data_IF_898960986547
#
_entry.id   IF_898960986547
#
_cell.length_a   1.000
_cell.length_b   1.000
_cell.length_c   1.000
_cell.angle_alpha   90.00
_cell.angle_beta   90.00
_cell.angle_gamma   90.00
#
_symmetry.space_group_name_H-M   'P 1'
#
loop_
_entity.id
_entity.type
_entity.pdbx_description
1 polymer ?
#
# COMPACT_ATOMS: atom_id res chain seq x y z
N UNK A 1 -5.44 10.93 -30.53
CA UNK A 1 -4.39 11.07 -29.90
C UNK A 1 -4.09 12.54 -29.40
N UNK A 2 -4.07 13.94 -29.91
CA UNK A 2 -3.82 14.69 -29.37
C UNK A 2 -4.81 15.27 -27.86
N UNK A 3 -5.88 14.89 -28.21
CA UNK A 3 -7.17 14.78 -26.86
C UNK A 3 -6.52 14.44 -25.90
N UNK A 4 -6.33 12.90 -26.04
CA UNK A 4 -5.57 12.32 -24.92
C UNK A 4 -4.33 13.06 -23.77
N UNK A 5 -3.68 13.38 -24.98
CA UNK A 5 -2.44 14.01 -24.72
C UNK A 5 -2.89 15.44 -23.54
N UNK A 6 -3.38 15.98 -24.37
CA UNK A 6 -4.07 17.19 -23.38
C UNK A 6 -4.34 16.78 -22.12
N UNK A 7 -5.30 15.65 -22.17
CA UNK A 7 -6.10 15.11 -20.97
C UNK A 7 -5.58 14.40 -20.00
N UNK A 8 -4.21 14.24 -20.79
CA UNK A 8 -2.94 13.48 -19.87
C UNK A 8 -2.24 14.97 -19.03
N UNK A 9 -1.85 15.88 -19.98
CA UNK A 9 -1.07 17.06 -19.74
C UNK A 9 -2.05 17.80 -17.97
N UNK A 10 -3.75 17.90 -18.18
CA UNK A 10 -4.33 18.21 -17.61
C UNK A 10 -4.60 17.49 -15.93
N UNK A 11 -4.94 16.00 -16.25
CA UNK A 11 -4.85 15.60 -14.95
C UNK A 11 -3.52 15.53 -14.34
N UNK A 12 -2.51 15.54 -14.89
CA UNK A 12 -1.09 15.20 -14.42
C UNK A 12 -0.45 16.42 -13.47
N UNK A 13 -1.33 17.93 -14.33
CA UNK A 13 -0.84 18.91 -13.49
C UNK A 13 -1.74 19.58 -12.37
N UNK A 14 -3.27 18.82 -12.46
CA UNK A 14 -4.46 19.07 -11.25
C UNK A 14 -3.51 17.52 -10.36
N UNK A 15 -3.03 16.80 -10.48
CA UNK A 15 -2.26 15.67 -9.48
C UNK A 15 -1.06 15.86 -9.11
N UNK A 16 0.18 16.35 -9.45
CA UNK A 16 1.16 17.36 -9.25
C UNK A 16 0.96 18.54 -8.66
N UNK A 17 -0.37 18.96 -8.37
CA UNK A 17 -0.84 20.88 -7.24
C UNK A 17 -1.16 20.12 -6.16
N UNK A 18 -2.15 18.60 -6.23
CA UNK A 18 -2.40 18.17 -5.00
C UNK A 18 -1.36 17.59 -4.46
N UNK A 19 -0.45 17.27 -5.13
CA UNK A 19 0.65 16.13 -4.11
C UNK A 19 1.46 17.49 -4.06
N UNK A 20 2.14 18.83 -4.46
CA UNK A 20 2.63 19.40 -3.78
C UNK A 20 2.04 20.54 -2.32
N UNK A 21 0.65 20.71 -2.50
CA UNK A 21 -0.19 20.91 -1.40
C UNK A 21 0.02 19.50 -0.67
N UNK A 22 -0.11 18.21 -0.61
CA UNK A 22 0.62 17.58 0.47
C UNK A 22 1.47 17.23 1.03
N UNK A 23 2.64 17.69 0.24
CA UNK A 23 3.91 17.76 0.91
C UNK A 23 4.45 19.13 1.50
N UNK A 24 3.50 20.35 1.09
CA UNK A 24 3.68 21.70 1.83
C UNK A 24 3.63 21.52 2.97
N UNK A 25 1.96 21.19 3.35
CA UNK A 25 1.44 20.76 4.78
C UNK A 25 1.35 19.61 5.07
N UNK A 26 1.92 18.66 5.23
CA UNK A 26 2.63 17.90 5.58
C UNK A 26 1.37 16.30 5.75
N UNK A 27 0.87 16.40 4.69
CA UNK A 27 -0.70 15.75 4.54
C UNK A 27 -0.06 14.35 4.62
N UNK A 28 -0.17 13.56 5.07
CA UNK A 28 0.47 11.97 4.66
C UNK A 28 -0.70 11.33 4.04
N UNK A 29 -1.54 11.28 4.38
CA UNK A 29 -2.93 10.51 3.30
C UNK A 29 -2.94 11.03 1.69
N UNK A 30 -2.93 12.64 1.64
CA UNK A 30 -2.86 12.97 -0.03
C UNK A 30 -1.53 13.02 -0.26
N UNK A 31 -0.06 12.58 0.30
CA UNK A 31 0.77 11.95 -0.33
C UNK A 31 1.10 10.93 -0.34
N UNK A 32 0.64 9.74 0.29
CA UNK A 32 0.43 8.61 0.28
C UNK A 32 -0.59 8.06 -1.51
N UNK A 33 -1.62 8.85 -0.98
CA UNK A 33 -2.76 9.01 -2.13
C UNK A 33 -2.13 9.41 -3.61
N UNK A 34 -1.42 10.53 -3.84
CA UNK A 34 -0.75 10.95 -5.18
C UNK A 34 0.29 10.41 -5.18
N UNK A 35 1.20 9.93 -4.66
CA UNK A 35 1.97 8.94 -4.90
C UNK A 35 1.65 7.24 -5.44
N UNK A 36 0.59 7.01 -4.95
CA UNK A 36 0.02 5.56 -5.90
C UNK A 36 -0.52 5.87 -6.68
N UNK A 37 -1.46 6.98 -7.05
CA UNK A 37 -2.01 7.42 -8.22
C UNK A 37 -1.21 7.65 -9.18
N UNK A 38 0.17 8.63 -8.87
CA UNK A 38 0.90 8.57 -10.12
C UNK A 38 1.87 7.21 -10.23
N UNK A 39 2.19 6.32 -9.38
CA UNK A 39 2.55 4.99 -9.90
C UNK A 39 2.03 4.21 -10.75
N UNK A 40 0.32 4.51 -10.45
CA UNK A 40 -0.67 3.45 -10.99
C UNK A 40 -1.44 3.97 -12.55
N UNK A 41 -1.11 5.16 -12.97
CA UNK A 41 -1.57 5.92 -13.81
C UNK A 41 -0.77 7.40 -14.74
N UNK A 42 0.43 7.32 -14.06
CA UNK A 42 1.18 8.54 -14.75
C UNK A 42 2.30 7.34 -15.75
N UNK A 43 3.21 6.75 -14.93
CA UNK A 43 4.07 5.96 -16.09
C UNK A 43 3.95 5.73 -16.89
N UNK A 44 2.98 4.54 -17.12
CA UNK A 44 2.12 3.92 -17.91
C UNK A 44 2.09 4.27 -19.06
N UNK A 45 1.54 5.48 -19.35
CA UNK A 45 0.33 6.66 -19.72
C UNK A 45 2.36 7.45 -21.07
N UNK A 46 3.13 7.63 -19.94
CA UNK A 46 4.67 8.03 -20.55
C UNK A 46 4.86 6.89 -21.63
N UNK A 47 5.07 5.67 -21.00
CA UNK A 47 5.36 4.96 -22.21
C UNK A 47 4.29 4.34 -23.23
N UNK A 48 3.00 4.99 -22.94
CA UNK A 48 2.44 5.17 -24.37
C UNK A 48 2.98 5.28 -25.31
N UNK A 49 2.75 7.01 -25.06
CA UNK A 49 3.04 8.30 -25.81
C UNK A 49 4.64 8.06 -26.03
N UNK A 50 5.64 7.56 -25.55
CA UNK A 50 7.27 7.13 -26.49
C UNK A 50 6.95 6.12 -26.72
N UNK A 51 5.97 5.18 -26.98
CA UNK A 51 5.81 4.05 -27.97
C UNK A 51 6.80 2.71 -27.37
N UNK A 52 7.14 3.44 -25.78
CA UNK A 52 8.03 2.23 -24.99
C UNK A 52 7.74 0.67 -24.83
N UNK A 53 5.74 1.00 -24.96
CA UNK A 53 5.26 -0.42 -24.87
C UNK A 53 3.55 -0.16 -25.05
N UNK A 54 2.64 -1.20 -25.09
CA UNK A 54 1.72 -1.36 -26.09
C UNK A 54 0.77 -1.51 -24.58
N UNK A 55 -0.91 -1.19 -24.06
CA UNK A 55 -1.84 -2.13 -23.70
C UNK A 55 -1.71 -3.30 -23.30
N UNK A 56 -1.69 -3.97 -22.02
CA UNK A 56 -1.62 -4.98 -21.37
C UNK A 56 -3.25 -5.94 -21.15
N UNK A 57 -3.55 -7.28 -21.32
CA UNK A 57 -2.98 -7.92 -22.34
C UNK A 57 -3.38 -7.37 -23.77
N UNK A 58 -2.10 -7.55 -25.16
CA UNK A 58 -2.39 -7.00 -26.09
C UNK A 58 -3.41 -7.75 -26.83
N UNK A 59 -3.90 -9.03 -26.61
CA UNK A 59 -5.42 -9.55 -27.28
C UNK A 59 -6.65 -9.03 -27.56
N UNK A 60 -6.50 -8.19 -26.30
CA UNK A 60 -7.93 -6.95 -25.66
C UNK A 60 -7.67 -6.11 -26.07
N UNK A 61 -6.56 -5.40 -26.61
CA UNK A 61 -6.52 -4.00 -27.30
C UNK A 61 -6.11 -4.41 -28.67
N UNK A 62 -7.05 -2.88 -29.49
CA UNK A 62 -6.57 -2.90 -30.93
C UNK A 62 -5.48 -1.55 -30.36
N UNK A 63 -4.22 -1.63 -32.08
CA UNK A 63 -3.42 -0.65 -31.54
C UNK A 63 -3.68 0.92 -31.52
N UNK A 64 -4.54 1.51 -31.70
CA UNK A 64 -4.95 2.55 -31.74
C UNK A 64 -5.92 2.92 -30.91
N UNK A 65 -6.30 2.75 -29.63
CA UNK A 65 -7.44 2.98 -28.78
C UNK A 65 -7.32 4.67 -28.05
N UNK A 66 -6.38 5.57 -28.90
CA UNK A 66 -6.70 6.62 -28.23
C UNK A 66 -7.58 7.00 -27.68
N UNK A 67 -9.05 6.80 -28.23
CA UNK A 67 -10.14 7.09 -27.39
C UNK A 67 -10.69 6.90 -26.32
N UNK A 68 -9.96 5.40 -25.74
CA UNK A 68 -10.04 4.71 -24.91
C UNK A 68 -8.94 5.52 -23.33
N UNK A 69 -7.85 5.66 -24.21
CA UNK A 69 -7.01 6.33 -22.94
C UNK A 69 -7.29 7.64 -22.52
N UNK A 70 -8.11 8.57 -23.51
CA UNK A 70 -8.64 9.51 -23.63
C UNK A 70 -9.86 9.75 -21.86
N UNK A 71 -10.93 8.76 -22.54
CA UNK A 71 -12.29 8.63 -21.69
C UNK A 71 -11.55 7.76 -20.01
N UNK A 72 -10.44 7.21 -20.15
CA UNK A 72 -9.11 6.53 -18.63
C UNK A 72 -9.05 7.99 -17.80
N UNK A 73 -8.54 8.53 -18.69
CA UNK A 73 -8.00 10.33 -18.35
C UNK A 73 -8.74 11.07 -18.08
N UNK A 74 -9.75 11.22 -18.65
CA UNK A 74 -11.00 11.81 -17.76
C UNK A 74 -11.64 11.53 -16.62
N UNK A 75 -11.62 10.42 -16.41
CA UNK A 75 -12.09 9.83 -15.32
C UNK A 75 -11.05 9.69 -14.39
N UNK A 76 -9.86 9.44 -14.24
CA UNK A 76 -8.41 10.55 -13.48
C UNK A 76 -8.94 11.55 -13.10
N UNK A 77 -9.04 12.43 -14.02
CA UNK A 77 -9.43 13.98 -13.84
C UNK A 77 -10.41 13.88 -12.72
N UNK A 78 -12.13 13.52 -13.01
CA UNK A 78 -13.22 13.61 -12.47
C UNK A 78 -12.75 13.19 -10.84
N UNK A 79 -11.50 12.15 -10.91
CA UNK A 79 -11.78 11.56 -9.96
C UNK A 79 -10.62 12.07 -8.85
N UNK A 80 -9.54 12.75 -9.03
CA UNK A 80 -8.46 13.67 -8.11
C UNK A 80 -9.56 14.93 -8.05
N UNK A 81 -10.30 15.54 -8.78
CA UNK A 81 -11.12 17.12 -8.70
C UNK A 81 -12.25 16.60 -7.84
N UNK A 82 -13.01 15.63 -7.72
CA UNK A 82 -14.16 15.39 -6.83
C UNK A 82 -13.46 14.80 -5.12
N UNK A 83 -12.23 13.80 -5.27
CA UNK A 83 -11.34 14.05 -4.40
C UNK A 83 -11.12 14.89 -3.18
N UNK A 84 -10.63 15.79 -4.35
CA UNK A 84 -10.03 17.31 -3.74
C UNK A 84 -10.56 17.59 -3.24
N UNK A 85 -11.68 18.47 -3.97
CA UNK A 85 -13.12 19.03 -3.48
C UNK A 85 -13.55 18.36 -1.75
N UNK A 86 -14.05 17.34 -2.09
CA UNK A 86 -14.35 16.78 -0.90
C UNK A 86 -13.45 16.47 0.31
N UNK A 87 -12.29 16.74 -0.08
CA UNK A 87 -11.38 16.50 1.12
C UNK A 87 -11.25 18.02 1.95
N UNK A 88 -11.35 19.04 0.80
CA UNK A 88 -11.24 20.38 1.72
C UNK A 88 -12.43 21.00 2.32
N UNK A 89 -13.73 20.26 1.70
CA UNK A 89 -15.64 20.59 1.95
C UNK A 89 -15.26 19.92 3.41
N UNK A 90 -14.94 18.73 3.61
CA UNK A 90 -15.10 17.64 5.04
C UNK A 90 -13.96 18.47 6.11
N UNK A 91 -13.73 19.12 6.38
CA UNK A 91 -12.90 19.37 7.34
C UNK A 91 -13.32 19.69 9.18
N UNK A 92 -14.74 20.45 9.33
CA UNK A 92 -15.69 20.14 10.06
C UNK A 92 -16.08 19.32 11.05
N UNK A 93 -16.72 18.25 9.97
CA UNK A 93 -17.25 16.69 10.21
C UNK A 93 -15.69 15.85 10.55
N UNK A 94 -14.59 16.28 9.68
CA UNK A 94 -13.89 15.30 9.97
C UNK A 94 -13.38 14.82 11.39
N UNK A 95 -13.26 16.13 12.31
CA UNK A 95 -13.08 16.11 13.55
C UNK A 95 -13.68 15.05 14.50
N UNK A 96 -14.73 14.79 14.19
CA UNK A 96 -15.59 13.94 14.85
C UNK A 96 -15.20 12.31 15.09
N UNK A 97 -14.01 12.24 13.79
CA UNK A 97 -13.80 10.78 13.31
C UNK A 97 -12.35 10.75 13.48
N UNK A 98 -11.52 11.57 14.16
CA UNK A 98 -10.16 11.03 14.14
C UNK A 98 -9.62 10.54 15.84
N UNK A 99 -10.80 10.33 16.63
CA UNK A 99 -10.50 9.87 17.91
C UNK A 99 -10.63 8.11 17.47
N UNK A 100 -10.78 7.66 15.94
CA UNK A 100 -10.40 6.61 15.30
C UNK A 100 -9.56 6.02 14.86
N UNK A 101 -8.97 6.83 15.20
CA UNK A 101 -7.34 6.54 14.66
C UNK A 101 -6.16 6.51 15.61
N UNK A 102 -5.55 5.58 15.28
CA UNK A 102 -4.46 5.75 16.52
C UNK A 102 -3.63 6.54 16.89
N UNK A 103 -4.06 7.07 18.49
CA UNK A 103 -2.93 8.42 18.69
C UNK A 103 -1.78 7.81 19.63
N UNK A 104 -0.71 8.54 19.56
CA UNK A 104 0.64 8.55 19.61
C UNK A 104 0.89 8.04 21.29
N UNK A 105 1.76 7.66 21.28
CA UNK A 105 2.47 6.94 22.72
C UNK A 105 2.40 8.06 24.02
N UNK A 106 2.87 9.27 23.85
CA UNK A 106 2.77 10.16 24.43
C UNK A 106 4.76 10.07 24.85
N UNK A 107 5.67 9.18 24.55
CA UNK A 107 6.85 9.08 25.42
C UNK A 107 7.40 10.74 25.69
N UNK A 108 7.67 10.17 27.16
CA UNK A 108 8.67 11.08 27.80
C UNK A 108 10.22 10.85 28.00
N UNK A 109 10.42 9.67 27.44
CA UNK A 109 11.73 8.94 27.55
C UNK A 109 12.26 8.77 26.59
N UNK A 110 13.47 8.91 26.18
CA UNK A 110 14.31 8.39 25.00
C UNK A 110 14.35 7.12 24.34
N UNK A 111 14.17 6.06 25.12
CA UNK A 111 14.24 4.85 24.93
C UNK A 111 13.54 3.90 25.56
N UNK A 112 11.76 4.14 25.54
CA UNK A 112 11.10 3.38 25.97
C UNK A 112 11.11 1.89 25.42
N UNK A 113 11.01 1.07 26.72
CA UNK A 113 11.33 -0.30 26.98
C UNK A 113 9.96 -1.02 26.14
N UNK A 114 9.03 0.12 26.26
CA UNK A 114 7.56 -0.82 25.41
C UNK A 114 7.18 -0.84 24.18
N UNK A 115 8.05 0.22 23.40
CA UNK A 115 8.80 -0.54 21.42
C UNK A 115 9.27 -1.49 21.59
N UNK A 116 9.95 -2.00 22.04
CA UNK A 116 11.05 -3.00 22.06
C UNK A 116 10.09 -4.16 21.84
N UNK A 117 9.05 -4.30 22.99
CA UNK A 117 8.63 -5.75 23.23
C UNK A 117 7.25 -5.26 21.97
N UNK A 118 6.97 -4.50 21.79
CA UNK A 118 5.73 -4.22 20.27
C UNK A 118 6.20 -4.54 19.35
N UNK A 119 7.11 -4.21 19.14
CA UNK A 119 8.22 -4.59 17.80
C UNK A 119 8.22 -6.38 17.50
N UNK A 120 8.91 -6.77 18.44
CA UNK A 120 9.17 -8.00 19.15
C UNK A 120 8.64 -9.62 18.76
N UNK A 121 7.26 -9.05 19.22
CA UNK A 121 5.80 -9.99 19.34
C UNK A 121 5.24 -10.19 18.20
N UNK A 122 5.35 -9.07 17.50
CA UNK A 122 4.32 -9.71 15.56
C UNK A 122 6.33 -10.02 15.13
N UNK A 123 6.79 -9.67 15.14
CA UNK A 123 7.90 -10.19 14.43
C UNK A 123 8.67 -11.48 14.53
N UNK A 124 8.56 -11.93 16.12
CA UNK A 124 8.62 -13.33 15.85
C UNK A 124 7.25 -14.05 15.69
N UNK A 125 6.66 -13.56 16.16
CA UNK A 125 4.99 -14.79 15.73
C UNK A 125 4.83 -14.38 13.96
N UNK A 126 5.54 -13.77 13.21
CA UNK A 126 5.86 -13.72 11.97
C UNK A 126 6.86 -14.66 11.71
N UNK A 127 7.91 -14.52 11.94
CA UNK A 127 9.36 -15.17 11.66
C UNK A 127 9.11 -16.61 12.28
N UNK A 128 8.71 -16.80 13.21
CA UNK A 128 8.74 -18.29 13.66
C UNK A 128 7.05 -19.50 13.13
N UNK A 129 6.48 -18.28 12.65
CA UNK A 129 4.84 -19.05 11.99
C UNK A 129 5.63 -19.26 10.47
N UNK A 130 6.23 -18.36 9.85
CA UNK A 130 7.02 -18.61 8.63
C UNK A 130 7.69 -19.55 7.98
N UNK A 131 8.81 -19.63 9.23
CA UNK A 131 9.53 -21.12 9.20
C UNK A 131 9.08 -22.28 9.28
N UNK A 132 7.84 -22.36 10.18
CA UNK A 132 7.26 -23.54 10.59
C UNK A 132 6.59 -24.40 9.52
N UNK A 133 5.83 -23.00 8.43
CA UNK A 133 4.97 -22.88 7.44
C UNK A 133 6.36 -23.59 6.20
N UNK A 134 6.96 -23.00 5.70
CA UNK A 134 8.40 -23.61 5.00
C UNK A 134 8.70 -24.65 5.26
N UNK A 135 9.19 -25.54 6.54
CA UNK A 135 9.45 -26.18 6.81
C UNK A 135 8.51 -27.64 6.00
N UNK A 136 7.04 -27.02 6.80
CA UNK A 136 6.13 -28.01 6.32
C UNK A 136 5.98 -27.95 5.01
N UNK A 137 6.38 -27.05 3.87
CA UNK A 137 6.25 -27.45 2.54
C UNK A 137 7.51 -27.69 2.07
N UNK A 138 8.25 -28.54 3.01
CA UNK A 138 9.61 -29.04 2.40
C UNK A 138 10.65 -28.08 2.10
N UNK A 139 10.44 -27.07 1.31
CA UNK A 139 11.09 -26.35 0.92
C UNK A 139 10.45 -24.47 0.65
N UNK A 140 11.41 -23.63 0.45
CA UNK A 140 11.00 -22.06 0.54
C UNK A 140 10.30 -22.09 -0.82
N UNK A 141 10.63 -23.10 -1.96
CA UNK A 141 10.17 -22.88 -3.56
C UNK A 141 8.95 -23.20 -3.63
N UNK A 142 8.73 -24.39 -2.65
CA UNK A 142 7.08 -25.41 -2.73
C UNK A 142 6.32 -24.89 -1.85
N UNK A 143 6.57 -23.56 -0.81
CA UNK A 143 5.72 -22.79 0.16
C UNK A 143 5.28 -21.33 -0.61
N UNK A 144 6.57 -21.08 -1.55
CA UNK A 144 5.76 -20.05 -2.42
C UNK A 144 5.13 -20.28 -3.23
N UNK A 145 4.97 -21.38 -4.20
CA UNK A 145 3.97 -21.89 -4.67
C UNK A 145 2.62 -22.54 -4.16
N UNK A 146 2.80 -23.16 -2.99
CA UNK A 146 1.21 -22.93 -2.26
C UNK A 146 0.81 -21.73 -1.85
N UNK A 147 1.63 -20.67 -1.21
CA UNK A 147 1.39 -19.42 -1.11
C UNK A 147 0.37 -19.05 -2.29
N UNK A 148 1.02 -18.78 -3.58
CA UNK A 148 0.71 -17.91 -4.35
C UNK A 148 -0.11 -18.31 -5.98
N UNK A 149 0.18 -19.78 -6.08
CA UNK A 149 -0.10 -20.15 -7.55
C UNK A 149 -1.28 -21.56 -7.27
N UNK A 150 -0.76 -22.33 -5.93
CA UNK A 150 -1.66 -23.36 -5.54
C UNK A 150 -3.13 -22.75 -4.40
N UNK A 151 -2.60 -21.74 -3.65
CA UNK A 151 -3.22 -20.95 -2.57
C UNK A 151 -3.38 -21.98 -1.93
N UNK A 152 -3.16 -23.26 -1.49
CA UNK A 152 -3.25 -24.41 -0.22
C UNK A 152 -3.27 -23.22 1.51
N UNK A 153 -2.91 -22.25 1.00
CA UNK A 153 -2.30 -21.74 2.26
C UNK A 153 -3.63 -20.11 2.70
N UNK A 154 -4.25 -20.31 2.04
CA UNK A 154 -5.76 -19.19 2.46
C UNK A 154 -6.11 -19.46 3.68
N UNK A 155 -5.93 -17.92 4.23
CA UNK A 155 -6.53 -17.79 5.64
C UNK A 155 -5.05 -17.02 6.28
N UNK A 156 -4.07 -18.15 6.67
CA UNK A 156 -2.50 -18.32 6.96
C UNK A 156 -1.95 -16.60 6.41
N UNK A 157 -2.81 -15.77 6.14
CA UNK A 157 -1.80 -14.25 5.68
C UNK A 157 -2.19 -13.51 6.48
N UNK A 158 -2.14 -13.81 8.02
CA UNK A 158 -1.98 -13.46 9.15
C UNK A 158 -0.78 -12.98 9.77
N UNK A 159 0.29 -14.25 9.21
CA UNK A 159 1.70 -14.05 9.43
C UNK A 159 2.50 -12.96 8.35
N UNK A 160 1.83 -12.59 7.11
CA UNK A 160 2.78 -11.62 6.01
C UNK A 160 2.35 -10.45 7.23
N UNK A 161 1.15 -10.24 7.40
CA UNK A 161 0.07 -8.86 7.80
C UNK A 161 1.06 -8.39 9.07
N UNK A 162 1.11 -9.43 9.76
CA UNK A 162 2.25 -9.40 11.39
C UNK A 162 3.48 -9.34 10.92
N UNK A 163 4.36 -9.57 9.67
CA UNK A 163 5.31 -8.68 9.31
C UNK A 163 5.47 -7.89 8.78
N UNK A 164 5.01 -7.48 8.43
CA UNK A 164 4.27 -6.04 8.04
C UNK A 164 3.84 -4.71 9.28
N UNK A 165 3.14 -5.52 9.76
CA UNK A 165 2.78 -5.03 11.52
C UNK A 165 4.65 -4.01 11.97
N UNK A 166 5.54 -5.71 12.08
CA UNK A 166 6.20 -5.42 12.64
C UNK A 166 7.54 -4.67 11.86
N UNK A 167 7.45 -4.45 10.54
CA UNK A 167 7.81 -3.52 10.03
C UNK A 167 7.96 -2.29 9.94
N UNK A 168 6.87 -2.06 10.34
CA UNK A 168 6.16 -0.23 10.68
C UNK A 168 6.65 0.07 11.75
N UNK A 169 6.43 -0.63 13.01
CA UNK A 169 6.58 -0.62 13.82
C UNK A 169 8.17 -0.74 14.66
N UNK A 170 9.35 -1.13 13.77
CA UNK A 170 10.08 -0.92 13.72
C UNK A 170 10.94 -0.26 13.26
N UNK A 171 10.65 0.20 12.02
CA UNK A 171 10.36 1.96 11.46
C UNK A 171 10.44 3.49 12.53
N UNK A 172 9.10 3.09 13.43
CA UNK A 172 8.93 3.61 14.63
C UNK A 172 10.21 3.87 15.81
N UNK A 173 10.38 2.70 16.29
CA UNK A 173 11.46 2.50 16.99
C UNK A 173 12.86 2.81 16.36
N UNK A 174 13.31 2.62 15.11
CA UNK A 174 14.32 3.21 14.38
C UNK A 174 14.55 4.53 14.43
N UNK A 175 13.62 5.39 13.85
CA UNK A 175 13.25 6.84 13.93
C UNK A 175 13.55 7.39 15.67
N UNK A 176 13.19 6.59 16.72
CA UNK A 176 12.64 6.84 18.10
C UNK A 176 14.63 7.13 18.49
N UNK A 177 14.94 6.15 18.12
CA UNK A 177 16.55 5.10 18.52
C UNK A 177 17.62 6.33 17.60
N UNK A 178 17.26 7.03 16.72
CA UNK A 178 18.25 7.99 15.85
C UNK A 178 18.76 8.83 16.85
N UNK A 179 20.11 8.64 17.22
CA UNK A 179 20.37 10.05 17.51
C UNK A 179 20.76 11.51 16.59
N UNK A 180 19.62 12.38 16.81
CA UNK A 180 19.64 13.18 15.32
C UNK A 180 20.61 14.60 16.46
N UNK A 181 20.84 15.33 15.64
CA UNK A 181 21.51 16.49 16.07
C UNK A 181 20.22 17.32 14.52
N UNK A 182 20.38 18.71 14.72
CA UNK A 182 19.60 19.44 13.98
C UNK A 182 19.65 19.45 12.78
N UNK A 183 20.37 19.27 11.74
CA UNK A 183 20.16 18.71 10.74
C UNK A 183 20.83 17.29 10.17
N UNK A 184 21.08 16.42 10.74
CA UNK A 184 21.49 14.94 10.21
C UNK A 184 21.21 13.87 11.59
N UNK A 185 22.16 12.75 11.06
CA UNK A 185 22.42 11.66 11.80
C UNK A 185 23.47 11.89 12.70
N UNK A 186 23.73 11.98 13.73
CA UNK A 186 25.13 11.87 14.59
C UNK A 186 25.72 10.42 14.77
N UNK A 187 25.10 9.81 14.81
CA UNK A 187 25.38 8.29 15.04
C UNK A 187 24.21 7.31 15.09
N UNK A 188 24.30 6.06 14.29
CA UNK A 188 22.98 4.88 14.65
C UNK A 188 23.94 4.08 15.43
N UNK A 189 22.80 4.23 16.82
CA UNK A 189 22.67 3.85 18.35
C UNK A 189 22.73 2.04 18.08
N UNK A 190 23.17 1.15 18.68
CA UNK A 190 22.72 0.09 18.67
C UNK A 190 21.68 -0.81 18.44
N UNK A 191 21.11 0.31 19.32
CA UNK A 191 19.06 -0.05 19.18
C UNK A 191 18.43 0.36 17.79
N UNK A 192 18.83 1.26 17.18
CA UNK A 192 18.86 1.43 15.79
C UNK A 192 19.06 0.46 14.93
N UNK A 193 20.52 -0.11 14.96
CA UNK A 193 20.60 -1.39 13.92
C UNK A 193 19.69 -2.14 14.39
N UNK A 194 19.63 -2.58 15.61
CA UNK A 194 18.27 -3.84 16.16
C UNK A 194 17.50 -3.56 15.07
N UNK A 195 16.54 -2.83 15.25
CA UNK A 195 15.37 -2.03 14.39
C UNK A 195 15.50 -2.52 12.59
N UNK A 196 16.63 -1.66 12.56
CA UNK A 196 16.63 -2.02 10.56
C UNK A 196 16.74 -3.48 10.41
N UNK A 197 17.65 -4.21 11.48
CA UNK A 197 17.62 -6.09 11.22
C UNK A 197 16.10 -6.60 10.93
N UNK A 198 15.26 -6.09 12.11
CA UNK A 198 13.77 -6.59 11.94
C UNK A 198 13.26 -5.89 10.94
N UNK A 199 13.37 -5.00 9.81
CA UNK A 199 12.70 -4.23 8.93
C UNK A 199 13.09 -5.40 7.68
N UNK A 200 14.21 -5.82 7.75
CA UNK A 200 15.03 -6.49 6.72
C UNK A 200 14.61 -7.93 7.02
N UNK A 201 14.37 -8.43 8.03
CA UNK A 201 14.01 -9.59 8.31
C UNK A 201 12.44 -10.02 8.07
N UNK A 202 11.92 -9.09 8.21
CA UNK A 202 10.27 -8.98 8.04
C UNK A 202 10.03 -8.76 6.73
N UNK A 203 10.80 -7.64 5.79
CA UNK A 203 10.40 -8.00 4.47
C UNK A 203 11.13 -9.19 3.83
N UNK A 204 12.20 -10.10 4.28
CA UNK A 204 12.25 -11.59 3.92
C UNK A 204 11.10 -11.99 3.55
N UNK A 205 10.54 -12.10 5.34
CA UNK A 205 9.02 -12.82 5.47
C UNK A 205 8.37 -12.59 4.79
N UNK A 206 7.72 -10.97 4.06
CA UNK A 206 7.07 -10.95 3.39
C UNK A 206 7.42 -11.41 1.79
N UNK A 207 8.49 -11.59 1.55
CA UNK A 207 9.14 -12.26 0.20
C UNK A 207 8.61 -13.39 -0.34
N UNK A 208 9.42 -14.34 0.97
CA UNK A 208 8.80 -15.53 1.13
C UNK A 208 7.52 -15.74 1.18
N UNK A 209 6.24 -15.13 1.45
CA UNK A 209 4.69 -14.70 1.11
C UNK A 209 5.04 -14.36 -0.52
N UNK A 210 5.52 -14.43 -1.03
CA UNK A 210 5.65 -13.53 -2.45
C UNK A 210 4.83 -12.18 -2.70
N UNK A 211 5.20 -11.67 -1.33
CA UNK A 211 4.39 -10.19 -0.96
C UNK A 211 5.21 -9.11 -1.05
N UNK A 212 5.83 -9.07 -2.94
CA UNK A 212 7.03 -7.86 -3.22
C UNK A 212 6.39 -6.35 -3.04
N UNK A 213 4.83 -6.23 -2.71
CA UNK A 213 4.43 -5.03 -2.84
C UNK A 213 4.12 -4.38 -1.85
N UNK A 214 4.16 -4.87 -0.94
CA UNK A 214 4.98 -5.33 0.67
C UNK A 214 5.97 -4.21 0.83
N UNK A 215 6.86 -4.86 0.43
CA UNK A 215 8.33 -4.26 0.03
C UNK A 215 8.32 -2.79 -0.57
N UNK A 216 7.99 -3.14 -1.43
CA UNK A 216 7.68 -1.72 -2.97
C UNK A 216 7.20 -0.54 -1.16
N UNK A 217 5.59 -0.50 -1.09
CA UNK A 217 5.13 -0.11 0.42
C UNK A 217 6.41 0.45 1.44
N UNK A 218 6.90 -0.34 1.75
CA UNK A 218 7.49 -0.26 3.30
C UNK A 218 8.99 0.59 2.77
N UNK A 219 9.30 0.63 1.26
CA UNK A 219 10.77 1.02 1.37
C UNK A 219 10.29 2.82 0.57
N UNK A 220 9.18 2.56 -0.06
CA UNK A 220 8.58 4.02 -0.37
C UNK A 220 7.63 5.37 1.19
N UNK A 221 7.69 4.11 2.03
CA UNK A 221 7.48 5.07 3.10
C UNK A 221 8.48 5.18 4.40
N UNK A 222 9.80 4.25 4.12
CA UNK A 222 11.09 4.67 4.71
C UNK A 222 11.57 5.68 3.80
N UNK A 223 10.93 6.44 2.95
CA UNK A 223 11.86 7.17 2.46
C UNK A 223 10.88 8.69 2.78
N UNK A 224 9.71 8.30 2.38
CA UNK A 224 9.03 9.74 2.78
C UNK A 224 9.17 10.41 4.44
N UNK A 225 9.12 8.97 5.08
CA UNK A 225 9.58 9.00 7.11
C UNK A 225 10.85 9.72 6.85
N UNK A 226 11.97 9.36 6.30
CA UNK A 226 13.39 9.99 6.17
C UNK A 226 13.38 11.45 6.20
N UNK A 227 12.54 11.91 5.03
CA UNK A 227 12.33 13.23 4.43
C UNK A 227 11.60 14.10 5.67
N UNK A 228 11.00 13.21 6.63
CA UNK A 228 10.53 14.30 7.15
C UNK A 228 10.98 13.99 8.98
N UNK A 229 11.60 13.35 8.72
CA UNK A 229 12.12 13.24 10.57
C UNK A 229 13.20 13.29 10.86
N UNK A 230 14.15 12.91 9.52
CA UNK A 230 15.64 13.11 9.38
C UNK A 230 16.53 14.06 8.87
N UNK A 231 16.10 14.70 7.36
CA UNK A 231 16.46 15.12 6.37
C UNK A 231 15.84 15.17 5.10
N UNK A 232 15.74 16.44 5.11
CA UNK A 232 15.01 16.83 3.38
C UNK A 232 15.46 16.55 2.37
N UNK A 233 15.46 14.97 1.78
CA UNK A 233 15.39 14.97 0.35
C UNK A 233 15.18 15.55 -0.66
N UNK A 234 16.49 16.02 -1.66
CA UNK A 234 16.71 16.83 -2.75
C UNK A 234 15.93 15.37 -4.06
N UNK A 235 15.54 16.50 -4.69
CA UNK A 235 14.41 15.57 -6.31
C UNK A 235 15.50 14.54 -6.35
N UNK A 236 16.97 14.52 -6.59
CA UNK A 236 17.64 13.75 -6.90
C UNK A 236 18.20 13.07 -6.58
N UNK A 237 17.84 12.83 -4.90
CA UNK A 237 18.21 11.62 -3.57
C UNK A 237 17.35 10.72 -4.01
N UNK A 238 15.75 11.88 -4.10
CA UNK A 238 14.68 10.26 -4.38
C UNK A 238 14.87 9.55 -5.39
N UNK A 239 15.10 10.35 -6.88
CA UNK A 239 15.21 9.75 -7.88
C UNK A 239 15.81 8.24 -7.72
N UNK A 240 17.17 8.65 -7.30
CA UNK A 240 18.10 7.62 -7.24
C UNK A 240 17.70 6.52 -6.46
N UNK A 241 16.83 6.80 -5.35
CA UNK A 241 15.98 5.79 -4.26
C UNK A 241 15.33 4.91 -5.06
N UNK A 242 14.40 5.87 -5.97
CA UNK A 242 13.35 5.04 -6.55
C UNK A 242 13.90 4.26 -7.84
N UNK A 243 14.48 4.91 -8.33
CA UNK A 243 15.98 3.63 -9.68
C UNK A 243 16.17 2.39 -8.78
N UNK A 244 17.39 2.74 -7.56
CA UNK A 244 17.37 1.70 -6.68
C UNK A 244 16.24 0.79 -6.07
N UNK A 245 15.22 1.21 -6.13
CA UNK A 245 14.24 0.40 -5.46
C UNK A 245 13.57 -0.53 -6.79
N UNK A 246 13.40 -0.15 -8.04
CA UNK A 246 13.15 -0.35 -9.27
C UNK A 246 13.95 -1.74 -9.50
N UNK A 247 15.13 -1.52 -9.89
CA UNK A 247 16.06 -2.57 -10.33
C UNK A 247 15.99 -3.64 -9.03
N UNK A 248 16.22 -3.55 -7.37
CA UNK A 248 15.95 -4.15 -6.13
C UNK A 248 14.33 -5.26 -6.45
N UNK A 249 12.86 -4.56 -6.64
CA UNK A 249 11.95 -5.30 -7.07
C UNK A 249 12.09 -5.80 -8.15
N UNK A 250 12.90 -5.67 -9.10
CA UNK A 250 12.70 -6.46 -10.81
C UNK A 250 13.86 -7.50 -10.29
N UNK A 251 14.80 -7.49 -9.68
CA UNK A 251 15.81 -8.68 -9.13
C UNK A 251 14.92 -9.78 -8.45
N UNK A 252 14.33 -9.19 -7.06
CA UNK A 252 13.23 -10.02 -6.42
C UNK A 252 12.46 -10.98 -7.14
N UNK A 253 11.43 -10.07 -8.43
CA UNK A 253 10.77 -10.83 -9.25
C UNK A 253 11.31 -11.92 -10.17
N UNK A 254 12.42 -11.68 -10.24
CA UNK A 254 13.05 -12.88 -11.49
C UNK A 254 13.72 -13.76 -10.56
N UNK A 255 14.36 -13.41 -9.40
CA UNK A 255 14.71 -14.70 -8.36
C UNK A 255 13.42 -15.44 -7.51
N UNK A 256 12.30 -14.62 -7.66
CA UNK A 256 11.11 -15.72 -7.50
C UNK A 256 10.45 -16.29 -8.71
N UNK A 257 10.35 -15.78 -9.88
CA UNK A 257 10.36 -16.74 -10.96
C UNK A 257 11.23 -17.86 -10.90
N UNK A 258 12.26 -17.81 -10.91
CA UNK A 258 13.48 -18.78 -11.16
C UNK A 258 13.01 -20.07 -9.59
N UNK A 259 12.40 -19.39 -8.37
CA UNK A 259 12.42 -20.26 -7.60
C UNK A 259 10.91 -21.14 -7.61
N UNK A 260 10.18 -20.34 -8.08
CA UNK A 260 8.55 -21.39 -8.55
C UNK A 260 8.76 -21.57 -10.08
N UNK A 261 9.33 -22.05 -10.88
CA UNK A 261 10.10 -22.49 -12.21
C UNK A 261 10.53 -24.21 -11.22
N UNK A 262 11.43 -23.59 -10.55
CA UNK A 262 12.44 -24.74 -10.18
C UNK A 262 11.12 -25.81 -9.27
N UNK A 263 9.93 -25.08 -8.52
CA UNK A 263 9.00 -25.85 -7.76
C UNK A 263 8.16 -26.69 -8.81
N UNK A 264 7.79 -26.02 -9.88
CA UNK A 264 6.72 -26.64 -11.04
C UNK A 264 7.29 -27.45 -12.21
N UNK A 265 8.33 -27.71 -12.38
CA UNK A 265 9.12 -28.02 -13.71
C UNK A 265 9.00 -27.21 -14.79
N UNK A 266 8.02 -26.22 -14.79
CA UNK A 266 8.06 -25.00 -15.81
C UNK A 266 8.40 -24.15 -16.05
N UNK A 267 8.98 -23.61 -16.92
CA UNK A 267 10.03 -22.46 -17.22
C UNK A 267 8.52 -21.65 -17.72
N UNK A 268 8.43 -20.48 -17.01
CA UNK A 268 7.75 -19.23 -16.93
C UNK A 268 8.51 -18.75 -18.12
N UNK A 269 7.66 -18.18 -18.82
CA UNK A 269 8.30 -17.48 -20.23
C UNK A 269 8.76 -16.10 -19.56
N UNK A 270 9.74 -15.75 -19.69
CA UNK A 270 10.33 -14.06 -18.95
C UNK A 270 9.50 -13.40 -20.53
N UNK A 271 9.12 -12.16 -20.23
CA UNK A 271 8.44 -11.37 -21.17
C UNK A 271 10.07 -10.80 -21.85
N UNK A 272 9.41 -11.09 -23.23
CA UNK A 272 10.72 -10.35 -24.28
C UNK A 272 10.69 -9.07 -24.11
N UNK A 273 9.77 -8.36 -23.25
CA UNK A 273 9.98 -6.56 -23.54
C UNK A 273 10.21 -6.72 -22.14
N UNK A 274 11.62 -5.75 -21.73
CA UNK A 274 11.64 -5.32 -20.58
C UNK A 274 10.88 -4.04 -20.30
N UNK A 275 9.96 -3.42 -20.79
CA UNK A 275 9.02 -2.55 -20.45
C UNK A 275 7.77 -3.00 -19.59
N UNK A 276 7.17 -4.20 -20.76
CA UNK A 276 5.70 -4.39 -19.68
C UNK A 276 6.62 -5.59 -18.76
N UNK A 277 7.97 -5.92 -18.71
CA UNK A 277 8.49 -6.86 -17.39
C UNK A 277 8.65 -5.63 -16.51
N UNK A 278 8.81 -4.78 -16.53
CA UNK A 278 8.78 -3.49 -15.65
C UNK A 278 7.50 -2.88 -15.11
N UNK A 279 6.65 -2.74 -15.93
CA UNK A 279 5.34 -2.82 -15.50
C UNK A 279 4.32 -3.70 -15.00
N UNK A 280 4.46 -4.92 -15.19
CA UNK A 280 3.99 -5.77 -14.53
C UNK A 280 4.38 -6.19 -13.04
N UNK A 281 5.75 -6.02 -13.24
CA UNK A 281 6.17 -5.75 -11.83
C UNK A 281 5.74 -4.89 -10.88
N UNK A 282 5.90 -3.52 -11.08
CA UNK A 282 5.47 -2.45 -10.58
C UNK A 282 3.63 -1.73 -10.69
N UNK A 283 3.01 -2.70 -11.37
CA UNK A 283 1.60 -2.76 -11.24
C UNK A 283 1.45 -1.40 -12.15
N UNK A 284 2.16 -0.78 -13.04
CA UNK A 284 1.78 0.38 -13.94
C UNK A 284 0.58 -0.41 -15.13
N UNK A 285 0.48 -1.81 -15.05
CA UNK A 285 -0.32 -2.57 -16.08
C UNK A 285 -2.12 -2.12 -15.39
N UNK A 286 -1.96 -1.74 -13.98
CA UNK A 286 -3.50 -1.53 -13.80
C UNK A 286 -4.24 -0.26 -14.31
N UNK A 287 -3.47 0.83 -15.09
CA UNK A 287 -4.10 1.74 -15.89
C UNK A 287 -4.74 1.02 -17.14
N UNK A 288 -4.23 -0.19 -17.68
CA UNK A 288 -4.82 -0.78 -18.94
C UNK A 288 -6.29 -1.42 -18.40
N UNK A 289 -6.04 -2.09 -16.85
CA UNK A 289 -7.46 -2.88 -16.66
C UNK A 289 -8.42 -1.83 -16.05
N UNK A 290 -8.30 -0.42 -16.05
CA UNK A 290 -9.03 0.33 -15.66
C UNK A 290 -9.65 0.85 -17.31
N UNK A 291 -9.20 0.72 -18.23
CA UNK A 291 -9.27 0.98 -19.45
C UNK A 291 -10.38 -0.11 -20.05
N UNK A 292 -9.79 -0.94 -19.85
CA UNK A 292 -10.84 -2.85 -19.88
C UNK A 292 -11.98 -2.10 -19.21
N UNK A 293 -12.13 -2.08 -17.99
CA UNK A 293 -13.11 -1.87 -17.44
C UNK A 293 -14.55 -1.09 -17.86
N UNK A 294 -13.70 0.86 -18.51
CA UNK A 294 -14.49 1.36 -18.79
C UNK A 294 -14.98 1.01 -20.09
N UNK A 295 -14.41 -0.03 -20.90
CA UNK A 295 -14.81 -0.44 -22.14
C UNK A 295 -16.18 -1.26 -21.74
N UNK A 296 -15.47 -2.37 -20.83
CA UNK A 296 -16.64 -3.54 -21.19
C UNK A 296 -17.62 -3.29 -19.99
N UNK A 297 -17.21 -3.05 -18.71
CA UNK A 297 -18.32 -3.11 -17.86
C UNK A 297 -20.03 -2.29 -18.45
N UNK A 298 -20.60 -3.13 -18.29
CA UNK A 298 -22.07 -2.84 -18.89
C UNK A 298 -22.33 -3.47 -20.43
N UNK A 299 -21.44 -3.95 -21.12
CA UNK A 299 -21.30 -4.21 -22.20
C UNK A 299 -21.09 -5.78 -22.43
N UNK A 300 -20.08 -6.25 -21.81
CA UNK A 300 -19.07 -7.43 -21.74
C UNK A 300 -19.74 -8.36 -20.52
N UNK A 301 -19.75 -7.72 -19.83
CA UNK A 301 -19.78 -8.39 -18.52
C UNK A 301 -21.08 -6.85 -17.62
N UNK A 302 -21.89 -7.39 -16.60
CA UNK A 302 -22.79 -6.63 -15.65
C UNK A 302 -22.23 -5.89 -14.85
N UNK A 303 -22.19 -4.75 -14.17
CA UNK A 303 -22.06 -4.03 -13.21
C UNK A 303 -22.36 -5.47 -11.72
N UNK A 304 -21.44 -4.93 -10.81
CA UNK A 304 -21.15 -5.71 -9.98
C UNK A 304 -22.17 -5.50 -8.38
N UNK A 305 -22.57 -4.23 -8.50
CA UNK A 305 -23.17 -3.27 -7.89
C UNK A 305 -23.34 -3.19 -6.79
N UNK A 306 -21.88 -3.01 -5.74
CA UNK A 306 -21.54 -2.87 -4.70
C UNK A 306 -20.72 -4.35 -4.09
N UNK A 307 -21.00 -5.55 -4.58
CA UNK A 307 -20.85 -6.91 -4.34
C UNK A 307 -19.38 -7.14 -3.69
N UNK A 308 -18.66 -5.94 -4.06
CA UNK A 308 -17.00 -6.27 -3.67
C UNK A 308 -16.77 -5.75 -2.13
N UNK A 309 -17.58 -4.48 -2.24
CA UNK A 309 -17.66 -4.16 -1.16
C UNK A 309 -18.10 -4.05 0.01
N UNK A 310 -19.38 -5.47 -0.04
CA UNK A 310 -19.69 -6.15 0.74
C UNK A 310 -19.10 -7.48 1.01
N UNK A 311 -18.26 -7.71 0.07
CA UNK A 311 -17.40 -8.65 0.08
C UNK A 311 -15.86 -8.25 1.08
N UNK A 312 -15.53 -6.88 0.79
CA UNK A 312 -14.34 -5.89 1.71
C UNK A 312 -14.95 -5.93 3.18
N UNK A 313 -16.17 -5.69 3.67
CA UNK A 313 -16.75 -5.69 4.86
C UNK A 313 -16.57 -7.11 5.74
N UNK A 314 -16.64 -8.26 4.83
CA UNK A 314 -16.66 -9.37 5.61
C UNK A 314 -15.08 -9.76 5.08
N UNK A 315 -14.49 -9.26 4.75
CA UNK A 315 -13.42 -10.07 4.69
C UNK A 315 -12.07 -10.08 5.60
N UNK A 316 -12.21 -9.34 6.98
CA UNK A 316 -11.84 -9.32 8.01
C UNK A 316 -12.29 -10.75 8.74
N UNK A 317 -13.58 -10.89 8.68
CA UNK A 317 -13.89 -12.45 9.60
C UNK A 317 -13.39 -13.62 9.15
N UNK A 318 -12.61 -14.10 9.88
CA UNK A 318 -11.93 -16.01 9.70
C UNK A 318 -12.46 -16.72 8.63
N UNK A 319 -12.05 -17.68 8.06
CA UNK A 319 -12.38 -18.77 6.86
C UNK A 319 -12.91 -19.96 8.01
N UNK A 320 -12.32 -20.07 8.92
CA UNK A 320 -13.03 -20.89 10.00
C UNK A 320 -14.41 -20.60 10.69
N UNK A 321 -14.60 -19.21 10.42
CA UNK A 321 -15.94 -18.57 10.98
C UNK A 321 -17.15 -18.78 9.60
N UNK A 322 -16.49 -18.41 8.42
CA UNK A 322 -16.88 -18.40 7.47
C UNK A 322 -16.31 -18.73 6.23
N UNK A 323 -16.38 -20.12 6.09
CA UNK A 323 -15.63 -20.77 5.18
C UNK A 323 -15.81 -20.25 3.62
N UNK A 324 -16.88 -19.85 3.45
CA UNK A 324 -17.39 -19.83 1.48
C UNK A 324 -17.70 -18.29 1.49
N UNK A 325 -16.99 -17.49 1.70
CA UNK A 325 -16.91 -15.85 1.88
C UNK A 325 -15.85 -15.90 0.48
N UNK A 326 -17.14 -14.79 -0.27
CA UNK A 326 -15.72 -14.86 -1.53
C UNK A 326 -14.62 -13.54 -0.93
N UNK A 327 -13.57 -13.43 -1.84
CA UNK A 327 -12.28 -12.61 -2.13
C UNK A 327 -12.76 -11.23 -2.25
N UNK A 328 -12.84 -10.12 -1.40
CA UNK A 328 -12.88 -9.03 -2.00
C UNK A 328 -11.85 -8.26 -3.22
N UNK A 329 -10.88 -9.10 -3.39
CA UNK A 329 -9.91 -9.04 -4.70
C UNK A 329 -10.97 -8.77 -5.80
N UNK A 330 -10.92 -7.60 -6.44
CA UNK A 330 -11.97 -8.09 -7.64
C UNK A 330 -10.83 -8.58 -8.89
N UNK A 331 -9.57 -8.42 -8.61
CA UNK A 331 -8.93 -8.95 -9.89
C UNK A 331 -8.79 -10.39 -10.15
N UNK A 332 -8.93 -11.41 -9.50
CA UNK A 332 -9.32 -12.90 -10.09
C UNK A 332 -10.20 -12.74 -10.62
N UNK A 333 -11.47 -12.61 -10.37
CA UNK A 333 -12.78 -12.01 -10.92
C UNK A 333 -12.50 -11.78 -12.69
N UNK A 334 -11.98 -9.96 -12.14
CA UNK A 334 -11.78 -9.64 -13.34
C UNK A 334 -10.86 -10.25 -14.55
N UNK A 335 -10.20 -10.52 -14.55
CA UNK A 335 -9.17 -11.83 -15.44
C UNK A 335 -9.73 -12.70 -15.52
N UNK A 336 -10.79 -13.57 -15.05
CA UNK A 336 -11.76 -14.61 -15.40
C UNK A 336 -12.35 -14.47 -16.39
N UNK A 337 -13.35 -13.05 -16.20
CA UNK A 337 -14.27 -12.53 -17.49
C UNK A 337 -13.27 -12.55 -19.14
N UNK A 338 -11.92 -12.03 -18.94
CA UNK A 338 -11.36 -12.37 -20.57
C UNK A 338 -10.54 -13.72 -20.43
N UNK A 339 -10.29 -14.14 -19.71
CA UNK A 339 -9.32 -15.78 -19.59
C UNK A 339 -10.04 -16.86 -18.62
N UNK A 340 -10.82 -16.96 -18.54
CA UNK A 340 -12.00 -17.75 -17.19
C UNK A 340 -11.45 -19.26 -17.02
N UNK A 341 -10.26 -19.86 -17.95
CA UNK A 341 -9.46 -20.66 -17.27
C UNK A 341 -8.17 -20.35 -15.92
N UNK A 342 -7.89 -19.17 -16.24
CA UNK A 342 -6.73 -18.37 -15.25
C UNK A 342 -7.26 -18.21 -13.64
N UNK A 343 -6.57 -18.73 -12.64
CA UNK A 343 -7.03 -18.54 -11.12
C UNK A 343 -6.45 -17.12 -10.68
N UNK A 344 -5.34 -16.71 -11.40
CA UNK A 344 -4.91 -15.37 -10.49
C UNK A 344 -5.04 -14.15 -11.22
N UNK A 345 -5.37 -12.95 -10.53
CA UNK A 345 -5.84 -11.76 -10.96
C UNK A 345 -5.38 -10.75 -11.69
N UNK A 346 -5.95 -9.55 -12.34
CA UNK A 346 -5.36 -8.79 -12.94
C UNK A 346 -5.29 -7.32 -12.03
N UNK A 347 -4.76 -7.45 -10.81
CA UNK A 347 -5.02 -6.16 -10.47
C UNK A 347 -5.95 -4.74 -10.90
N UNK A 348 -6.57 -4.02 -10.63
CA UNK A 348 -7.86 -3.18 -11.14
C UNK A 348 -7.58 -1.76 -10.26
N UNK A 349 -7.31 -0.86 -10.95
CA UNK A 349 -7.31 0.54 -9.92
C UNK A 349 -8.43 0.86 -9.07
N UNK A 350 -8.32 1.45 -7.76
CA UNK A 350 -9.56 1.97 -7.18
C UNK A 350 -11.09 2.22 -8.17
N UNK A 351 -10.04 2.92 -8.75
CA UNK A 351 -11.47 4.07 -9.34
C UNK A 351 -11.72 2.93 -10.26
N UNK A 352 -11.22 1.90 -11.13
CA UNK A 352 -11.55 0.62 -11.83
C UNK A 352 -12.78 0.09 -10.95
N UNK A 353 -12.96 -0.30 -9.75
CA UNK A 353 -13.02 -1.01 -8.82
C UNK A 353 -14.63 -0.45 -8.32
N UNK A 354 -14.91 1.25 -8.14
CA UNK A 354 -16.19 1.87 -8.06
C UNK A 354 -17.07 1.92 -9.08
N UNK A 355 -15.99 2.07 -10.94
CA UNK A 355 -16.72 1.90 -12.30
C UNK A 355 -17.75 0.83 -11.83
N UNK A 356 -16.63 -0.30 -11.83
CA UNK A 356 -16.97 -1.64 -12.12
C UNK A 356 -18.37 -2.34 -10.94
N UNK A 357 -18.59 -1.59 -10.05
CA UNK A 357 -19.45 -1.53 -9.19
C UNK A 357 -20.63 -0.68 -9.33
N UNK A 358 -20.75 0.63 -9.48
CA UNK A 358 -21.59 1.35 -9.86
C UNK A 358 -21.50 2.23 -10.64
N UNK A 359 -20.54 1.95 -12.12
CA UNK A 359 -20.51 2.98 -13.40
C UNK A 359 -19.90 4.14 -12.60
N UNK A 360 -20.33 5.08 -13.70
CA UNK A 360 -19.57 6.48 -13.00
C UNK A 360 -20.21 7.11 -11.57
N UNK A 361 -21.62 6.64 -11.16
CA UNK A 361 -21.71 7.17 -10.04
C UNK A 361 -20.62 6.52 -8.98
N UNK A 362 -20.27 5.14 -9.01
CA UNK A 362 -19.20 4.91 -8.04
C UNK A 362 -18.05 5.56 -8.16
N UNK A 363 -17.52 6.10 -9.64
CA UNK A 363 -16.46 7.27 -9.60
C UNK A 363 -16.39 8.24 -8.67
N UNK A 364 -17.64 8.90 -8.73
CA UNK A 364 -17.70 10.38 -7.70
C UNK A 364 -18.05 9.85 -6.16
N UNK A 365 -19.14 9.00 -6.27
CA UNK A 365 -19.03 8.38 -4.27
C UNK A 365 -18.04 7.86 -4.00
N UNK A 366 -16.91 7.44 -4.62
CA UNK A 366 -15.60 6.91 -4.26
C UNK A 366 -14.73 8.17 -4.27
N UNK A 367 -14.33 8.39 -5.21
CA UNK A 367 -13.74 9.73 -4.99
C UNK A 367 -14.54 10.71 -3.80
N UNK A 368 -15.25 10.99 -4.04
CA UNK A 368 -15.62 11.77 -2.83
C UNK A 368 -15.90 11.40 -1.20
N UNK A 369 -16.28 9.74 -1.14
CA UNK A 369 -15.72 8.91 0.40
C UNK A 369 -13.85 9.05 0.55
N UNK A 370 -13.23 8.63 -0.79
CA UNK A 370 -12.26 8.82 -0.23
C UNK A 370 -11.34 10.25 0.13
N UNK A 371 -12.12 11.39 -0.63
CA UNK A 371 -11.58 12.94 -0.12
C UNK A 371 -11.72 12.91 1.44
N UNK A 372 -12.92 12.66 1.46
CA UNK A 372 -13.56 12.61 3.06
C UNK A 372 -12.35 11.70 4.05
N UNK A 373 -12.29 10.95 3.62
CA UNK A 373 -11.46 9.92 4.73
C UNK A 373 -10.01 10.18 4.67
N UNK A 374 -9.37 10.67 3.91
CA UNK A 374 -8.55 11.20 3.84
C UNK A 374 -8.13 12.43 4.75
N UNK A 375 -8.89 13.12 4.80
CA UNK A 375 -8.99 14.48 5.47
C UNK A 375 -9.43 14.14 7.19
N UNK A 376 -10.07 13.20 7.35
CA UNK A 376 -10.20 12.31 8.72
C UNK A 376 -8.48 11.88 8.93
N UNK A 377 -7.55 11.29 8.27
CA UNK A 377 -6.78 10.78 8.46
C UNK A 377 -5.51 11.79 8.77
N UNK A 378 -5.33 12.76 7.76
CA UNK A 378 -4.48 13.92 7.73
C UNK A 378 -4.61 15.08 9.06
N UNK A 379 -6.22 14.99 9.38
CA UNK A 379 -6.21 15.65 10.73
C UNK A 379 -5.22 14.75 12.28
N UNK A 380 -6.21 13.63 12.38
CA UNK A 380 -5.34 12.91 13.33
C UNK A 380 -4.13 12.83 13.50
N UNK A 381 -3.16 12.56 12.08
CA UNK A 381 -2.11 12.47 11.89
C UNK A 381 -1.53 13.89 11.96
N UNK A 382 -1.87 15.40 12.21
CA UNK A 382 -1.69 16.53 11.54
C UNK A 382 -0.15 16.71 12.42
N UNK A 383 0.80 17.26 12.18
CA UNK A 383 2.11 17.55 12.56
C UNK A 383 3.31 16.50 13.14
N UNK A 384 3.77 15.97 11.51
CA UNK A 384 4.25 14.83 11.38
C UNK A 384 5.95 15.39 11.69
N UNK A 385 5.96 16.83 11.11
CA UNK A 385 7.50 16.97 11.73
C UNK A 385 8.06 16.98 12.77
N UNK A 386 7.24 16.97 13.99
CA UNK A 386 7.34 17.12 15.39
C UNK A 386 6.90 15.36 16.25
N UNK A 387 6.08 14.82 15.59
CA UNK A 387 6.46 13.67 16.44
C UNK A 387 6.55 12.44 15.55
N UNK A 388 7.47 11.59 15.66
CA UNK A 388 7.35 10.54 15.06
C UNK A 388 6.79 9.33 14.73
N UNK A 389 5.61 9.48 15.86
CA UNK A 389 4.53 8.58 15.66
C UNK A 389 3.71 9.04 14.61
N UNK A 390 3.26 10.09 14.41
CA UNK A 390 2.48 10.78 13.22
C UNK A 390 3.19 10.56 12.06
N UNK A 391 4.47 10.73 12.05
CA UNK A 391 4.64 10.73 10.90
C UNK A 391 5.25 9.27 10.49
N UNK A 392 5.63 8.38 10.84
CA UNK A 392 5.74 6.92 11.15
C UNK A 392 4.31 5.78 10.47
N UNK A 393 3.38 6.21 11.49
CA UNK A 393 2.23 5.91 11.05
C UNK A 393 1.54 6.14 10.13
N UNK A 394 1.32 7.70 10.65
CA UNK A 394 0.89 8.03 9.56
C UNK A 394 0.94 7.91 7.85
N UNK A 395 2.15 7.92 7.53
CA UNK A 395 2.90 7.75 6.22
C UNK A 395 3.01 6.37 5.96
N UNK A 396 3.43 5.37 6.44
CA UNK A 396 2.90 4.30 6.43
C UNK A 396 1.49 3.63 6.69
N UNK A 397 0.39 4.00 7.33
CA UNK A 397 -0.82 3.04 6.96
C UNK A 397 -1.22 4.59 5.80
N UNK A 398 -1.42 5.72 5.57
CA UNK A 398 -1.09 6.26 4.16
C UNK A 398 -1.34 5.52 2.98
N UNK A 399 0.17 5.08 2.62
CA UNK A 399 0.46 4.55 1.67
C UNK A 399 -0.12 2.70 1.38
N UNK A 400 -0.18 2.42 2.61
CA UNK A 400 -1.01 0.75 2.77
C UNK A 400 -2.33 0.59 2.75
N UNK A 401 -3.12 1.87 3.45
CA UNK A 401 -4.33 1.62 3.36
C UNK A 401 -4.95 2.44 1.92
N UNK A 402 -4.71 3.49 1.14
CA UNK A 402 -5.16 4.55 0.02
C UNK A 402 -4.50 3.69 -1.03
N UNK A 403 -4.55 2.78 -1.81
CA UNK A 403 -4.56 2.83 -3.08
C UNK A 403 -4.86 3.46 -4.22
N UNK A 404 -4.44 4.77 -3.80
CA UNK A 404 -5.26 5.92 -4.42
C UNK A 404 -6.70 6.19 -4.23
N UNK A 405 -6.92 5.42 -3.31
CA UNK A 405 -8.50 6.14 -2.74
C UNK A 405 -8.83 5.19 -1.51
N UNK A 406 -10.16 5.23 -0.97
CA UNK A 406 -10.86 4.20 -0.57
C UNK A 406 -11.53 3.01 -1.44
N UNK A 407 -10.45 1.58 -1.36
CA UNK A 407 -10.74 0.68 -1.92
C UNK A 407 -11.55 -0.55 -1.43
N UNK A 408 -11.95 -1.82 -1.89
CA UNK A 408 -12.70 -2.87 -1.53
C UNK A 408 -12.35 -3.65 -0.57
N UNK A 409 -10.94 -3.40 0.01
CA UNK A 409 -9.99 -4.00 0.55
C UNK A 409 -9.94 -3.12 1.84
N UNK A 410 -10.45 -1.89 1.97
CA UNK A 410 -9.90 -0.62 2.89
C UNK A 410 -10.35 -1.17 4.17
N UNK A 411 -11.92 -1.70 4.17
CA UNK A 411 -12.28 -2.05 5.70
C UNK A 411 -11.19 -3.14 6.21
N UNK A 412 -10.90 -4.36 5.48
CA UNK A 412 -9.93 -5.43 6.02
C UNK A 412 -8.74 -4.65 6.66
N UNK A 413 -7.93 -3.50 5.95
CA UNK A 413 -6.87 -2.95 6.20
C UNK A 413 -7.18 -2.11 7.84
N UNK A 414 -8.34 -1.59 7.92
CA UNK A 414 -8.91 -0.49 9.29
C UNK A 414 -8.35 -1.84 10.12
N UNK A 415 -9.13 -3.00 10.15
CA UNK A 415 -8.99 -4.32 11.17
C UNK A 415 -7.70 -4.97 11.58
N UNK A 416 -6.92 -5.04 10.44
CA UNK A 416 -5.58 -5.58 10.54
C UNK A 416 -4.38 -4.49 10.60
N UNK A 417 -4.39 -3.12 10.07
CA UNK A 417 -3.18 -2.07 10.71
C UNK A 417 -3.64 -1.08 11.77
N UNK A 418 -5.34 -0.85 11.72
CA UNK A 418 -5.48 0.62 12.76
C UNK A 418 -5.67 0.04 14.47
N UNK A 419 -6.34 -1.46 14.20
CA UNK A 419 -6.58 -2.07 15.40
C UNK A 419 -5.68 -2.38 16.41
N UNK A 420 -4.43 -2.92 15.60
CA UNK A 420 -3.56 -3.80 16.03
C UNK A 420 -2.33 -2.33 16.84
N UNK A 421 -2.40 -1.71 15.64
CA UNK A 421 -1.50 0.06 16.43
C UNK A 421 -1.87 0.16 17.22
N UNK A 422 -3.32 0.75 17.64
CA UNK A 422 -3.98 1.60 18.51
C UNK A 422 -3.46 0.84 19.67
N UNK A 423 -3.97 -0.71 19.17
CA UNK A 423 -3.52 -1.28 20.62
C UNK A 423 -1.72 -1.48 21.17
N UNK A 424 -0.82 -1.72 19.91
CA UNK A 424 0.63 -1.12 20.16
C UNK A 424 0.63 0.07 20.47
N UNK A 425 0.04 1.50 20.48
CA UNK A 425 -0.01 2.64 21.11
C UNK A 425 -0.68 2.22 22.52
N UNK A 426 -1.50 1.46 22.81
CA UNK A 426 -1.61 1.86 24.40
C UNK A 426 -0.52 0.50 25.26
N UNK A 427 -0.22 -0.59 24.59
CA UNK A 427 0.84 -1.22 24.98
C UNK A 427 1.88 -0.51 26.12
N UNK A 428 2.42 0.57 24.69
CA UNK A 428 3.46 1.23 24.79
C UNK A 428 3.70 2.28 26.18
N UNK A 429 1.93 2.97 25.73
CA UNK A 429 1.70 3.56 27.01
C UNK A 429 1.72 2.93 28.04
N UNK A 430 1.27 1.66 28.55
CA UNK A 430 1.14 0.94 29.75
C UNK A 430 2.32 1.07 30.65
N UNK A 431 3.68 0.32 29.13
CA UNK A 431 5.15 0.09 29.63
C UNK A 431 5.77 0.59 30.02
N UNK A 432 5.55 2.07 29.96
CA UNK A 432 6.46 3.33 30.12
C UNK A 432 5.50 4.78 31.15
N UNK A 433 4.60 3.90 31.52
CA UNK A 433 4.25 4.71 33.32
C UNK A 433 5.26 4.65 33.69
N UNK A 434 5.70 6.39 34.42
CA UNK A 434 6.72 5.84 35.74
C UNK A 434 6.30 5.72 36.96
N UNK A 435 6.73 4.74 37.43
CA UNK A 435 6.10 4.61 38.98
C UNK A 435 5.83 5.57 39.43
N UNK A 436 4.47 5.27 40.06
CA UNK A 436 3.95 6.56 40.79
C UNK A 436 4.55 6.22 41.98
N UNK A 437 5.23 8.06 42.13
CA UNK A 437 6.06 8.09 43.49
C UNK A 437 5.42 7.83 44.88
N UNK A 438 5.58 6.59 45.42
CA UNK A 438 5.56 5.81 46.66
C UNK A 438 5.09 6.73 47.59
N UNK A 439 3.67 6.48 48.04
CA UNK A 439 3.42 7.54 48.73
C UNK A 439 3.84 7.86 50.09
N UNK A 440 5.00 8.96 50.20
CA UNK A 440 5.43 8.99 51.66
C UNK A 440 4.62 9.24 52.81
N UNK A 441 5.02 8.24 53.56
CA UNK A 441 3.91 8.33 55.09
C UNK A 441 3.58 10.16 54.96
N UNK A 442 2.32 10.08 54.95
CA UNK A 442 1.23 11.07 55.59
C UNK A 442 1.51 11.35 57.06
N UNK A 443 2.53 12.81 56.93
CA UNK A 443 2.97 13.29 58.39
C UNK A 443 2.23 13.86 58.89
#
# INVERSE_FOLDING_TARGET
MIFAIISFVLYSSILAFVGLKGVRYARPALIGTVVILTVLTFFRQVMYYFGLDQPYPQGFFNYTEWNLILKANLVCTVWIVVLYSAYVGFTPAAHLFTSLLPSGPGLKEKKPRGIKVVVLVPACFAIFGTIYLVLQSGSISQFLYDSKVGKDLKGLFVFQEAATLASILALYGFVVCLDKEKRGIRSITWGAFGYILIIVVSMIVNYVWGNRYNIALMAVSSVIVWHYCVSSLNFMKVLICAVLAMVVLEALRNLRGELVSSATGRTFSTYSNPWLSLSTALHFVEFDALMLALRDTGHMFDFRHGQDFINGLLSWIPRSIYPDKETFNIGPWFRRVYQPQIINGWPITTMGSWYVNAGYWGIFLGAALSGCVLRVFDLAFDGLRNDPWKAVIGICLAIFMFEGGVNTGFPQKVFLLILPLSWASFWIRMMNKAPEPASGPKR
#
